data_IF_032252020629
#
_entry.id   IF_032252020629
#
_cell.length_a   1.000
_cell.length_b   1.000
_cell.length_c   1.000
_cell.angle_alpha   90.00
_cell.angle_beta   90.00
_cell.angle_gamma   90.00
#
_symmetry.space_group_name_H-M   'P 1'
#
loop_
_entity.id
_entity.type
_entity.pdbx_description
1 polymer ?
#
# COMPACT_ATOMS: atom_id res chain seq x y z
N UNK A 1 -6.42 -3.87 45.19
CA UNK A 1 -5.65 -3.97 44.00
C UNK A 1 -5.64 -3.97 42.63
N UNK A 2 -4.63 -2.74 42.00
CA UNK A 2 -5.23 -2.64 40.59
C UNK A 2 -6.38 -2.72 39.24
N UNK A 3 -7.15 -2.81 39.05
CA UNK A 3 -7.92 -3.18 37.70
C UNK A 3 -7.20 -2.80 36.42
N UNK A 4 -6.62 -3.71 35.94
CA UNK A 4 -5.83 -4.11 34.66
C UNK A 4 -6.53 -4.10 33.54
N UNK A 5 -7.65 -3.34 33.23
CA UNK A 5 -8.48 -3.22 32.36
C UNK A 5 -7.47 -2.71 30.93
N UNK A 6 -7.39 -3.63 30.19
CA UNK A 6 -6.78 -3.60 29.48
C UNK A 6 -7.78 -2.57 27.90
N UNK A 7 -7.70 -1.51 27.54
CA UNK A 7 -7.77 -0.91 27.18
C UNK A 7 -7.59 -1.11 24.98
N UNK A 8 -9.00 -1.83 24.77
CA UNK A 8 -8.41 -2.56 23.25
C UNK A 8 -8.98 -1.30 22.55
N UNK A 9 -7.82 -0.38 21.62
CA UNK A 9 -8.37 0.83 20.55
C UNK A 9 -8.25 0.22 19.27
N UNK A 10 -9.45 -0.30 18.77
CA UNK A 10 -9.53 -0.67 17.22
C UNK A 10 -9.03 0.75 16.14
N UNK A 11 -7.90 0.72 15.65
CA UNK A 11 -7.42 1.61 14.23
C UNK A 11 -7.84 1.31 12.86
N UNK A 12 -8.56 1.72 12.16
CA UNK A 12 -8.97 1.19 10.98
C UNK A 12 -7.90 1.22 10.31
N UNK A 13 -7.46 -0.02 9.33
CA UNK A 13 -6.86 0.49 8.33
C UNK A 13 -7.66 0.32 7.27
N UNK A 14 -7.61 1.26 6.55
CA UNK A 14 -8.37 2.16 5.11
C UNK A 14 -7.64 2.44 4.05
N UNK A 15 -8.23 2.36 2.53
CA UNK A 15 -7.72 2.90 1.81
C UNK A 15 -8.77 4.29 1.91
N UNK A 16 -7.47 5.16 1.63
CA UNK A 16 -8.78 6.61 0.86
C UNK A 16 -7.80 7.84 0.36
N UNK A 17 -8.33 8.65 -0.18
CA UNK A 17 -7.64 9.52 -1.70
C UNK A 17 -8.39 10.40 -1.11
N UNK A 18 -7.35 11.71 -0.84
CA UNK A 18 -7.90 12.92 -0.47
C UNK A 18 -7.33 13.64 -1.74
N UNK A 19 -8.32 14.66 -2.36
CA UNK A 19 -7.95 15.71 -3.80
C UNK A 19 -7.97 16.81 -3.07
N UNK A 20 -6.97 17.72 -3.67
CA UNK A 20 -7.41 19.44 -3.82
C UNK A 20 -7.03 20.28 -5.12
N UNK A 21 -8.31 19.78 -5.98
CA UNK A 21 -8.39 20.69 -7.43
C UNK A 21 -8.11 22.18 -7.70
N UNK A 22 -7.08 22.55 -8.00
CA UNK A 22 -7.35 24.20 -8.26
C UNK A 22 -7.32 24.25 -9.66
N UNK A 23 -8.38 24.90 -10.77
CA UNK A 23 -8.02 25.07 -11.71
C UNK A 23 -7.64 26.34 -12.49
N UNK A 24 -6.61 26.09 -13.45
CA UNK A 24 -5.46 27.31 -14.02
C UNK A 24 -6.32 28.53 -15.60
N UNK A 25 -6.32 29.27 -15.50
CA UNK A 25 -6.66 29.99 -16.73
C UNK A 25 -6.53 29.80 -18.21
N UNK A 26 -5.84 28.49 -18.02
CA UNK A 26 -5.73 28.07 -19.20
C UNK A 26 -6.68 26.24 -19.47
N UNK A 27 -7.59 26.85 -18.85
CA UNK A 27 -8.71 25.64 -18.52
C UNK A 27 -7.76 23.79 -17.92
N UNK A 28 -6.66 23.88 -17.31
CA UNK A 28 -6.15 22.81 -16.71
C UNK A 28 -6.09 22.90 -14.97
N UNK A 29 -5.63 21.26 -14.73
CA UNK A 29 -6.36 21.30 -13.55
C UNK A 29 -5.18 20.68 -12.87
N UNK A 30 -4.80 21.26 -11.57
CA UNK A 30 -3.72 21.28 -10.81
C UNK A 30 -4.40 19.91 -9.74
N UNK A 31 -3.68 19.21 -9.50
CA UNK A 31 -4.35 18.26 -8.42
C UNK A 31 -3.39 18.20 -7.16
N UNK A 32 -3.52 18.23 -5.80
CA UNK A 32 -2.51 17.65 -4.98
C UNK A 32 -3.79 16.10 -4.26
N UNK A 33 -2.75 15.41 -4.26
CA UNK A 33 -3.37 13.68 -4.46
C UNK A 33 -2.44 13.34 -3.03
N UNK A 34 -3.19 12.61 -1.94
CA UNK A 34 -2.87 12.40 -0.84
C UNK A 34 -3.58 10.64 -0.74
N UNK A 35 -2.94 9.75 -0.96
CA UNK A 35 -3.31 8.27 -1.14
C UNK A 35 -2.78 7.72 -0.02
N UNK A 36 -3.63 7.35 0.97
CA UNK A 36 -3.43 6.33 2.05
C UNK A 36 -3.84 4.66 2.07
N UNK A 37 -3.08 3.87 2.25
CA UNK A 37 -3.39 2.48 2.50
C UNK A 37 -2.41 1.80 3.52
N UNK A 38 -3.71 1.73 4.45
CA UNK A 38 -2.96 1.27 5.93
C UNK A 38 -3.62 -0.44 5.99
N UNK A 39 -2.56 -1.64 6.03
CA UNK A 39 -3.03 -2.97 5.84
C UNK A 39 -2.55 -3.63 7.27
N UNK A 40 -2.95 -4.61 8.08
CA UNK A 40 -2.98 -5.29 8.71
C UNK A 40 -1.56 -5.72 8.67
N UNK A 41 -0.18 -5.44 9.64
CA UNK A 41 1.03 -5.92 9.33
C UNK A 41 0.79 -7.09 10.35
N UNK A 42 1.89 -7.39 10.60
CA UNK A 42 2.22 -8.64 10.94
C UNK A 42 2.24 -8.37 13.09
N UNK A 43 1.42 -9.60 13.61
CA UNK A 43 1.11 -9.54 14.77
C UNK A 43 2.40 -10.13 15.96
N UNK A 44 2.78 -8.94 16.80
CA UNK A 44 3.50 -9.24 17.71
C UNK A 44 2.92 -9.13 19.11
N UNK A 45 2.91 -10.39 19.71
CA UNK A 45 2.54 -10.68 21.15
C UNK A 45 1.32 -10.57 21.37
N UNK A 46 0.34 -10.97 20.18
CA UNK A 46 -1.12 -11.01 20.60
C UNK A 46 -1.63 -9.52 19.67
N UNK A 47 -0.28 -8.22 19.36
CA UNK A 47 -1.13 -7.27 19.08
C UNK A 47 -0.24 -6.97 17.69
N UNK A 48 -1.71 -7.00 16.48
CA UNK A 48 -1.17 -6.40 15.29
C UNK A 48 -0.60 -5.20 14.80
N UNK A 49 0.01 -5.38 14.12
CA UNK A 49 0.99 -3.74 13.85
C UNK A 49 -0.13 -3.40 12.35
N UNK A 50 0.43 -1.90 11.92
CA UNK A 50 -0.36 -1.36 11.01
C UNK A 50 0.44 -1.17 9.75
N UNK A 51 0.97 -1.55 8.57
CA UNK A 51 1.63 -1.21 7.62
C UNK A 51 0.87 -0.26 6.51
N UNK A 52 1.33 1.04 7.14
CA UNK A 52 0.86 2.71 6.45
C UNK A 52 1.81 2.91 5.35
N UNK A 53 1.46 2.81 3.79
CA UNK A 53 1.59 3.57 2.92
C UNK A 53 0.69 4.53 2.11
N UNK A 54 1.68 5.60 2.44
CA UNK A 54 1.21 7.09 2.02
C UNK A 54 2.03 7.86 1.11
N UNK A 55 1.34 8.06 -0.35
CA UNK A 55 1.96 8.83 -1.16
C UNK A 55 1.31 10.78 -1.39
N UNK A 56 1.92 11.66 -1.38
CA UNK A 56 1.87 12.48 -1.71
C UNK A 56 2.09 13.31 -2.51
N UNK A 57 1.42 13.86 -4.00
CA UNK A 57 2.51 14.50 -5.18
C UNK A 57 0.84 15.28 -5.87
N UNK A 58 1.76 16.31 -6.75
CA UNK A 58 0.81 16.88 -6.97
C UNK A 58 0.92 16.88 -8.89
N UNK A 59 -0.16 16.68 -9.55
CA UNK A 59 -0.52 16.66 -11.26
C UNK A 59 -0.40 17.84 -11.53
N UNK A 60 -0.29 18.11 -12.90
CA UNK A 60 -1.30 19.33 -13.46
C UNK A 60 -1.85 18.09 -14.73
N UNK A 61 -3.03 18.27 -15.26
CA UNK A 61 -3.59 17.60 -16.24
C UNK A 61 -4.49 18.63 -16.97
N UNK A 62 -4.89 17.73 -17.75
CA UNK A 62 -5.69 18.47 -18.55
C UNK A 62 -7.34 18.08 -18.94
N UNK A 63 -8.05 18.97 -18.77
CA UNK A 63 -9.44 18.57 -18.87
C UNK A 63 -10.43 17.68 -19.02
N UNK A 64 -10.13 16.42 -18.56
CA UNK A 64 -11.17 15.20 -18.72
C UNK A 64 -10.03 13.96 -19.27
N UNK A 65 -8.53 15.02 -19.53
CA UNK A 65 -7.15 13.53 -19.73
C UNK A 65 -7.17 12.62 -18.15
N UNK A 66 -6.77 11.59 -18.53
CA UNK A 66 -6.32 10.60 -17.36
C UNK A 66 -4.30 10.49 -17.25
N UNK A 67 -4.27 11.09 -16.06
CA UNK A 67 -2.80 10.85 -15.55
C UNK A 67 -2.78 9.29 -14.50
N UNK A 68 -1.65 8.79 -15.23
CA UNK A 68 -0.87 7.79 -14.27
C UNK A 68 -0.10 8.02 -13.40
N UNK A 69 -0.60 8.13 -11.52
CA UNK A 69 0.77 7.91 -10.83
C UNK A 69 1.12 6.42 -10.70
N UNK A 70 1.65 6.42 -11.19
CA UNK A 70 3.21 5.20 -10.78
C UNK A 70 3.33 5.00 -9.04
N UNK A 71 3.08 4.52 -8.77
CA UNK A 71 3.14 3.94 -6.87
C UNK A 71 4.32 3.15 -6.56
N UNK A 72 3.87 3.07 -5.17
CA UNK A 72 4.85 2.38 -4.53
C UNK A 72 5.33 1.13 -4.83
N UNK A 73 6.52 0.43 -5.24
CA UNK A 73 6.87 -1.02 -5.37
C UNK A 73 7.77 -1.58 -3.87
N UNK A 74 6.85 -2.49 -3.58
CA UNK A 74 7.15 -3.27 -2.23
C UNK A 74 7.27 -4.90 -3.11
N UNK A 75 8.50 -5.40 -2.52
CA UNK A 75 9.03 -6.90 -2.94
C UNK A 75 9.60 -7.15 -1.62
N UNK A 76 8.67 -8.31 -1.02
CA UNK A 76 9.26 -9.26 0.37
C UNK A 76 9.80 -10.11 -0.41
N UNK A 77 10.75 -10.49 -0.28
CA UNK A 77 11.72 -11.93 -0.69
C UNK A 77 11.91 -12.63 1.01
N UNK A 78 11.38 -13.72 1.30
CA UNK A 78 11.76 -14.40 2.26
C UNK A 78 12.49 -16.13 2.19
N UNK A 79 13.44 -16.22 2.29
CA UNK A 79 14.62 -17.47 2.41
C UNK A 79 14.33 -17.91 3.91
N UNK A 80 13.95 -19.27 3.87
CA UNK A 80 14.01 -19.45 5.41
C UNK A 80 14.99 -20.89 5.00
N UNK A 81 15.91 -21.12 5.78
CA UNK A 81 16.59 -22.73 5.41
C UNK A 81 16.51 -22.97 6.78
N UNK A 82 15.88 -24.40 7.02
CA UNK A 82 16.34 -24.75 8.28
C UNK A 82 16.89 -26.19 8.13
N UNK A 83 17.79 -26.80 8.69
CA UNK A 83 18.84 -27.46 8.81
C UNK A 83 19.43 -28.50 9.38
N UNK A 84 19.63 -29.34 9.63
CA UNK A 84 19.99 -30.64 10.53
C UNK A 84 21.61 -30.04 10.61
N UNK A 85 22.12 -29.58 11.99
CA UNK A 85 23.65 -29.81 11.44
C UNK A 85 24.39 -31.13 11.37
N UNK A 86 25.53 -31.17 10.21
CA UNK A 86 26.47 -32.26 10.19
C UNK A 86 25.91 -33.06 8.95
N UNK A 87 24.16 -33.49 8.86
CA UNK A 87 24.29 -34.01 8.11
C UNK A 87 23.20 -33.49 6.98
N UNK A 88 23.16 -32.10 6.90
CA UNK A 88 22.69 -31.26 5.85
C UNK A 88 23.94 -30.77 4.88
N UNK A 89 25.36 -31.54 5.07
CA UNK A 89 26.11 -30.73 3.94
C UNK A 89 26.45 -32.63 3.13
N UNK A 90 25.78 -33.44 3.89
CA UNK A 90 26.54 -34.66 3.04
C UNK A 90 25.76 -35.15 1.77
N UNK A 91 26.85 -35.28 0.88
CA UNK A 91 26.95 -34.85 -0.88
C UNK A 91 25.82 -36.18 -1.19
N UNK A 92 24.55 -35.65 -1.68
CA UNK A 92 23.61 -36.59 -2.23
C UNK A 92 22.19 -36.75 -1.76
N UNK A 93 22.60 -36.75 -0.26
CA UNK A 93 21.39 -37.20 0.77
C UNK A 93 21.12 -35.80 1.74
N UNK A 94 21.86 -34.49 2.10
CA UNK A 94 21.45 -33.25 2.54
C UNK A 94 20.85 -32.70 2.10
N UNK A 95 19.77 -33.00 0.92
CA UNK A 95 18.57 -31.92 0.46
C UNK A 95 17.50 -33.19 1.61
N UNK A 96 17.53 -34.21 1.98
CA UNK A 96 16.84 -35.01 2.81
C UNK A 96 16.54 -34.68 4.36
N UNK A 97 17.62 -33.31 4.67
CA UNK A 97 17.84 -32.77 6.26
C UNK A 97 17.99 -31.51 5.89
N UNK A 98 17.30 -31.01 5.05
CA UNK A 98 17.01 -29.02 4.78
C UNK A 98 15.76 -28.74 4.39
N UNK A 99 15.27 -28.22 5.12
CA UNK A 99 14.15 -27.24 4.47
C UNK A 99 14.32 -25.68 3.89
N UNK A 100 13.85 -25.95 2.49
CA UNK A 100 14.32 -24.44 2.81
C UNK A 100 12.80 -23.93 1.82
N UNK A 101 12.14 -22.63 3.00
CA UNK A 101 10.80 -22.34 2.20
C UNK A 101 11.42 -20.57 1.68
N UNK A 102 10.88 -20.67 0.68
CA UNK A 102 10.90 -18.96 -0.23
C UNK A 102 9.79 -18.68 -0.43
N UNK A 103 9.44 -17.65 -0.18
CA UNK A 103 8.35 -16.99 0.44
C UNK A 103 8.48 -15.16 -0.74
N UNK A 104 7.67 -15.47 -1.81
CA UNK A 104 8.06 -14.17 -2.52
C UNK A 104 6.40 -13.02 -2.51
N UNK A 105 6.33 -11.77 -1.92
CA UNK A 105 5.60 -11.49 -2.20
C UNK A 105 5.65 -9.84 -2.76
N UNK A 106 4.66 -9.46 -3.70
CA UNK A 106 4.70 -8.65 -4.69
C UNK A 106 3.47 -7.54 -4.62
N UNK A 107 3.61 -6.38 -3.83
CA UNK A 107 3.05 -5.40 -4.08
C UNK A 107 3.12 -4.39 -5.11
N UNK A 108 2.33 -3.86 -6.01
CA UNK A 108 2.05 -2.76 -6.33
C UNK A 108 0.75 -1.89 -6.27
N UNK A 109 0.59 -0.77 -6.28
CA UNK A 109 -0.09 0.44 -6.30
C UNK A 109 -0.33 1.33 -7.68
N UNK A 110 -1.04 1.04 -8.38
CA UNK A 110 -1.43 2.15 -9.17
C UNK A 110 -2.58 3.23 -9.35
N UNK A 111 -2.10 4.38 -9.50
CA UNK A 111 -3.68 4.99 -9.29
C UNK A 111 -3.61 6.03 -10.47
N UNK A 112 -4.85 5.98 -10.91
CA UNK A 112 -5.56 6.61 -12.40
C UNK A 112 -6.34 7.55 -11.57
N UNK A 113 -6.33 8.69 -12.31
CA UNK A 113 -7.26 10.15 -11.66
C UNK A 113 -7.64 10.67 -13.15
N UNK A 114 -8.77 10.84 -13.51
CA UNK A 114 -9.10 11.91 -14.72
C UNK A 114 -9.65 12.88 -13.91
N UNK A 115 -9.56 14.41 -13.94
CA UNK A 115 -10.66 15.51 -13.06
C UNK A 115 -11.59 15.63 -14.94
N UNK A 116 -12.56 16.52 -13.81
CA UNK A 116 -13.27 16.85 -15.10
C UNK A 116 -14.16 17.85 -14.52
N UNK A 117 -13.96 18.93 -14.99
CA UNK A 117 -14.79 20.41 -15.30
C UNK A 117 -15.93 20.16 -15.40
N UNK A 118 -16.92 20.89 -14.31
CA UNK A 118 -18.27 20.65 -14.64
C UNK A 118 -18.79 22.73 -14.92
N UNK A 119 -18.95 22.53 -16.20
CA UNK A 119 -19.64 23.94 -16.37
C UNK A 119 -21.31 23.72 -16.22
N UNK A 120 -21.86 24.62 -15.15
CA UNK A 120 -23.58 24.60 -14.98
C UNK A 120 -23.97 24.70 -16.18
N UNK A 121 -24.55 24.17 -17.25
CA UNK A 121 -25.35 24.38 -18.09
C UNK A 121 -26.57 24.29 -17.45
N UNK A 122 -27.27 25.45 -17.41
CA UNK A 122 -28.70 25.56 -17.12
C UNK A 122 -29.05 25.18 -18.45
N UNK A 123 -29.65 23.61 -18.00
CA UNK A 123 -30.79 22.99 -19.07
C UNK A 123 -32.18 23.93 -18.88
N UNK A 124 -32.37 25.02 -18.96
CA UNK A 124 -34.14 25.26 -19.13
C UNK A 124 -34.71 24.65 -19.85
N UNK A 125 -35.82 23.85 -19.09
CA UNK A 125 -36.41 22.78 -19.84
C UNK A 125 -37.83 23.86 -19.77
#
# INVERSE_FOLDING_TARGET
TSSGATSVEFKKAVLSLRVTPQITPDDRIIMDLAVNRDAVGQVFATVPSIDTNELQTQVLVDNGETVVLGGIYESTDRDDLTRVPFFSDIPYLGTLFRRSEVERNKQELLVFVTPKILKDTLTLN
#
